data_IF_844193271656
#
_entry.id   IF_844193271656
#
_cell.length_a   1.000
_cell.length_b   1.000
_cell.length_c   1.000
_cell.angle_alpha   90.00
_cell.angle_beta   90.00
_cell.angle_gamma   90.00
#
_symmetry.space_group_name_H-M   'P 1'
#
loop_
_entity.id
_entity.type
_entity.pdbx_description
1 polymer ?
#
# COMPACT_ATOMS: atom_id res chain seq x y z
N UNK A 1 9.12 -75.33 -2.67
CA UNK A 1 7.53 -75.94 -2.07
C UNK A 1 7.80 -75.98 -0.64
N UNK A 2 6.84 -75.90 -0.22
CA UNK A 2 7.18 -76.37 1.85
C UNK A 2 6.80 -77.87 2.39
N UNK A 3 8.23 -78.24 2.97
CA UNK A 3 7.64 -79.95 3.30
C UNK A 3 6.41 -80.60 3.82
N UNK A 4 5.91 -81.41 3.54
CA UNK A 4 4.56 -81.96 4.11
C UNK A 4 4.56 -82.26 5.56
N UNK A 5 5.94 -81.98 5.85
CA UNK A 5 5.37 -81.53 7.69
C UNK A 5 5.17 -79.97 7.87
N UNK A 6 5.97 -79.14 7.05
CA UNK A 6 5.23 -77.85 7.45
C UNK A 6 3.83 -77.41 7.13
N UNK A 7 3.33 -78.16 6.23
CA UNK A 7 2.03 -78.13 5.72
C UNK A 7 1.02 -78.40 6.57
N UNK A 8 1.52 -79.48 7.65
CA UNK A 8 0.58 -80.23 8.66
C UNK A 8 0.81 -79.42 9.85
N UNK A 9 1.73 -78.82 10.15
CA UNK A 9 1.72 -77.83 11.33
C UNK A 9 0.96 -76.80 11.04
N UNK A 10 0.69 -76.12 9.92
CA UNK A 10 -0.27 -74.99 8.96
C UNK A 10 -1.74 -75.07 9.55
N UNK A 11 -1.83 -76.56 9.15
CA UNK A 11 -3.31 -76.81 8.85
C UNK A 11 -3.77 -76.94 10.27
N UNK A 12 -3.03 -77.67 11.46
CA UNK A 12 -3.35 -77.50 12.94
C UNK A 12 -3.51 -76.19 13.15
N UNK A 13 -2.91 -75.26 13.16
CA UNK A 13 -2.92 -74.06 13.56
C UNK A 13 -3.83 -73.00 13.03
N UNK A 14 -4.87 -73.83 12.03
CA UNK A 14 -5.55 -72.44 11.07
C UNK A 14 -7.09 -73.28 12.06
N UNK A 15 -6.90 -74.56 12.58
CA UNK A 15 -7.96 -74.79 12.63
C UNK A 15 -8.73 -74.53 14.27
N UNK A 16 -8.18 -73.54 15.16
CA UNK A 16 -8.08 -73.06 16.39
C UNK A 16 -8.45 -71.77 16.49
N UNK A 17 -8.55 -71.09 15.51
CA UNK A 17 -9.01 -69.93 15.39
C UNK A 17 -10.75 -69.47 14.83
N UNK A 18 -11.36 -68.71 15.84
CA UNK A 18 -12.90 -68.94 16.10
C UNK A 18 -12.98 -67.75 14.77
N UNK A 19 -13.91 -67.91 13.68
CA UNK A 19 -14.23 -67.43 12.15
C UNK A 19 -14.92 -66.11 13.09
N UNK A 20 -14.87 -64.72 12.97
CA UNK A 20 -15.15 -63.69 12.65
C UNK A 20 -16.41 -64.00 11.29
N UNK A 21 -18.16 -63.70 11.43
CA UNK A 21 -18.27 -63.48 10.48
C UNK A 21 -18.06 -62.54 9.58
N UNK A 22 -17.74 -62.41 8.10
CA UNK A 22 -18.04 -61.21 6.77
C UNK A 22 -19.12 -60.61 6.66
N UNK A 23 -18.67 -59.23 6.57
CA UNK A 23 -20.57 -58.96 5.85
C UNK A 23 -19.31 -58.42 4.57
N UNK A 24 -20.78 -58.15 3.44
CA UNK A 24 -20.81 -57.93 2.33
C UNK A 24 -20.12 -56.62 1.60
N UNK A 25 -18.82 -56.51 1.12
CA UNK A 25 -18.70 -55.36 0.62
C UNK A 25 -19.23 -54.82 -0.80
N UNK A 26 -19.70 -53.71 -0.90
CA UNK A 26 -20.15 -53.19 -1.44
C UNK A 26 -19.06 -51.99 -2.05
N UNK A 27 -19.07 -52.25 -3.60
CA UNK A 27 -18.29 -51.20 -4.47
C UNK A 27 -18.96 -50.28 -4.73
N UNK A 28 -18.01 -49.28 -4.57
CA UNK A 28 -18.52 -47.76 -4.49
C UNK A 28 -17.74 -47.24 -6.01
N UNK A 29 -18.45 -46.24 -6.80
CA UNK A 29 -17.42 -45.80 -7.74
C UNK A 29 -16.68 -45.05 -7.49
N UNK A 30 -15.46 -44.67 -8.47
CA UNK A 30 -14.19 -43.99 -8.81
C UNK A 30 -14.58 -42.56 -9.07
N UNK A 31 -13.73 -42.13 -7.88
CA UNK A 31 -13.34 -41.18 -6.62
C UNK A 31 -13.19 -39.39 -7.33
N UNK A 32 -13.29 -39.47 -8.90
CA UNK A 32 -12.88 -38.33 -9.71
C UNK A 32 -14.31 -37.63 -9.80
N UNK A 33 -15.61 -38.01 -10.35
CA UNK A 33 -16.51 -37.66 -10.74
C UNK A 33 -17.25 -36.68 -9.36
N UNK A 34 -17.03 -36.67 -8.04
CA UNK A 34 -17.78 -36.23 -7.01
C UNK A 34 -16.65 -35.12 -6.52
N UNK A 35 -15.61 -34.91 -6.91
CA UNK A 35 -14.49 -33.69 -7.09
C UNK A 35 -14.73 -32.43 -7.55
N UNK A 36 -15.84 -32.49 -8.70
CA UNK A 36 -16.24 -31.45 -9.56
C UNK A 36 -17.17 -30.56 -9.03
N UNK A 37 -18.10 -30.29 -8.23
CA UNK A 37 -19.53 -29.85 -7.32
C UNK A 37 -19.08 -29.63 -6.01
N UNK A 38 -18.29 -29.03 -5.51
CA UNK A 38 -18.31 -28.99 -3.98
C UNK A 38 -18.00 -27.42 -4.12
N UNK A 39 -17.74 -26.31 -3.34
CA UNK A 39 -17.63 -25.24 -3.09
C UNK A 39 -17.03 -25.07 -1.49
N UNK A 40 -15.59 -24.76 -1.22
CA UNK A 40 -14.67 -24.54 0.00
C UNK A 40 -15.88 -24.58 0.99
N UNK A 41 -15.81 -25.51 1.36
CA UNK A 41 -16.05 -25.68 2.85
C UNK A 41 -14.67 -26.58 3.61
N UNK A 42 -14.41 -26.21 4.67
CA UNK A 42 -13.48 -26.76 5.48
C UNK A 42 -13.51 -28.39 5.52
N UNK A 43 -12.09 -29.18 5.00
CA UNK A 43 -12.22 -30.49 4.85
C UNK A 43 -11.84 -31.29 6.04
N UNK A 44 -13.41 -31.95 6.25
CA UNK A 44 -12.94 -32.64 7.74
C UNK A 44 -12.69 -34.06 6.95
N UNK A 45 -11.98 -34.59 7.80
CA UNK A 45 -10.74 -36.00 7.89
C UNK A 45 -12.08 -37.07 6.89
N UNK A 46 -11.31 -37.44 6.09
CA UNK A 46 -11.43 -38.50 4.65
C UNK A 46 -11.01 -39.95 5.21
N UNK A 47 -11.03 -40.46 6.67
CA UNK A 47 -10.47 -41.76 7.09
C UNK A 47 -11.67 -42.03 8.48
N UNK A 48 -12.50 -42.76 7.91
CA UNK A 48 -13.23 -43.67 9.07
C UNK A 48 -12.29 -45.15 9.47
N UNK A 49 -11.61 -45.57 10.39
CA UNK A 49 -11.70 -46.29 11.27
C UNK A 49 -9.67 -46.55 10.84
N UNK A 50 -9.18 -46.28 11.40
CA UNK A 50 -7.69 -46.12 11.90
C UNK A 50 -6.97 -45.54 13.16
N UNK A 51 -6.39 -45.88 13.57
CA UNK A 51 -5.09 -45.02 14.80
C UNK A 51 -4.84 -43.79 14.72
N UNK A 52 -5.09 -43.49 13.38
CA UNK A 52 -4.94 -41.94 12.71
C UNK A 52 -6.34 -41.31 12.63
N UNK A 53 -7.49 -41.75 13.79
CA UNK A 53 -8.58 -40.58 13.94
C UNK A 53 -8.08 -39.54 15.02
N UNK A 54 -7.90 -38.24 14.27
CA UNK A 54 -7.66 -37.14 14.97
C UNK A 54 -6.85 -36.19 14.77
N UNK A 55 -5.96 -36.78 13.63
CA UNK A 55 -5.35 -35.95 13.36
C UNK A 55 -5.46 -35.37 11.82
N UNK A 56 -5.82 -33.73 11.90
CA UNK A 56 -6.20 -32.83 10.55
C UNK A 56 -4.82 -32.61 9.77
N UNK A 57 -4.63 -32.69 8.71
CA UNK A 57 -3.71 -32.12 7.72
C UNK A 57 -4.24 -31.00 7.24
N UNK A 58 -3.38 -29.86 6.86
CA UNK A 58 -3.65 -28.64 6.29
C UNK A 58 -3.34 -29.54 4.71
N UNK A 59 -4.67 -29.12 4.08
CA UNK A 59 -4.88 -29.07 2.67
C UNK A 59 -3.43 -29.09 1.43
N UNK A 60 -2.62 -27.59 2.10
CA UNK A 60 -1.87 -26.63 1.28
C UNK A 60 -0.48 -27.04 1.74
N UNK A 61 -0.07 -27.13 2.83
CA UNK A 61 1.08 -27.59 3.35
C UNK A 61 1.25 -28.98 3.82
N UNK A 62 0.40 -29.90 3.86
CA UNK A 62 -0.20 -31.49 4.48
C UNK A 62 0.64 -31.42 5.67
N UNK A 63 0.57 -30.70 6.18
CA UNK A 63 1.24 -30.22 7.78
C UNK A 63 0.65 -31.12 8.80
N UNK A 64 0.38 -32.07 9.52
CA UNK A 64 -0.01 -32.74 10.50
C UNK A 64 0.09 -31.57 11.68
N UNK A 65 -1.96 -31.49 12.04
CA UNK A 65 -1.86 -30.87 13.14
C UNK A 65 -3.00 -31.60 14.51
N UNK A 66 -2.18 -31.27 15.52
CA UNK A 66 -2.62 -31.83 16.59
C UNK A 66 -4.19 -31.38 17.32
N UNK A 67 -4.82 -32.00 17.95
CA UNK A 67 -6.51 -31.30 18.73
C UNK A 67 -5.92 -31.04 20.33
N UNK A 68 -6.51 -30.36 20.72
CA UNK A 68 -6.67 -30.41 22.28
C UNK A 68 -7.71 -29.67 22.68
N UNK A 69 -7.88 -30.91 24.07
CA UNK A 69 -9.70 -31.03 24.52
C UNK A 69 -9.36 -29.94 25.20
N UNK A 70 -10.99 -28.92 25.35
CA UNK A 70 -10.97 -27.93 26.05
C UNK A 70 -12.11 -28.16 27.21
N UNK A 71 -12.31 -28.59 28.47
CA UNK A 71 -13.14 -29.36 29.54
C UNK A 71 -14.16 -28.02 29.26
N UNK A 72 -14.11 -27.09 29.76
CA UNK A 72 -15.22 -25.96 29.64
C UNK A 72 -16.39 -26.12 28.32
N UNK A 73 -16.05 -26.23 27.16
CA UNK A 73 -16.36 -26.63 25.81
C UNK A 73 -16.89 -27.71 25.76
N UNK A 74 -16.40 -28.94 26.51
CA UNK A 74 -16.20 -30.37 26.11
C UNK A 74 -16.14 -30.79 24.64
N UNK A 75 -15.46 -29.87 24.09
CA UNK A 75 -15.04 -30.09 22.58
C UNK A 75 -13.73 -30.27 22.18
N UNK A 76 -13.48 -30.96 21.35
CA UNK A 76 -11.73 -31.63 20.51
C UNK A 76 -11.45 -29.98 19.48
N UNK A 77 -10.57 -28.62 19.75
CA UNK A 77 -10.35 -27.68 18.93
C UNK A 77 -8.75 -27.82 18.79
N UNK A 78 -8.68 -27.42 17.36
CA UNK A 78 -7.26 -27.47 16.92
C UNK A 78 -6.32 -26.27 17.94
N UNK A 79 -5.19 -27.41 18.14
CA UNK A 79 -4.29 -26.89 18.61
C UNK A 79 -3.70 -25.70 18.19
N UNK A 80 -3.86 -25.42 17.13
CA UNK A 80 -3.37 -23.84 16.20
C UNK A 80 -3.72 -23.76 15.36
N UNK A 81 -3.53 -22.89 14.38
CA UNK A 81 -3.94 -22.11 13.01
C UNK A 81 -2.64 -23.17 12.33
N UNK A 82 -3.19 -23.22 10.76
CA UNK A 82 -1.78 -23.75 10.50
C UNK A 82 -1.07 -22.44 9.42
N UNK A 83 0.49 -22.65 9.57
CA UNK A 83 1.03 -21.85 9.08
C UNK A 83 0.72 -20.88 8.07
N UNK A 84 0.12 -21.92 6.78
CA UNK A 84 -0.36 -21.16 5.47
C UNK A 84 -1.61 -20.80 5.71
N UNK A 85 -2.81 -20.70 6.91
CA UNK A 85 -3.56 -20.37 7.10
C UNK A 85 -3.41 -18.88 7.95
N UNK A 86 -2.21 -19.06 8.46
CA UNK A 86 -1.87 -17.53 9.43
C UNK A 86 -1.24 -16.89 8.21
N UNK A 87 -0.63 -17.11 7.77
CA UNK A 87 0.00 -16.36 6.25
C UNK A 87 -1.03 -15.90 5.39
N UNK A 88 -2.18 -16.49 5.06
CA UNK A 88 -3.31 -16.02 4.23
C UNK A 88 -3.74 -15.33 4.80
N UNK A 89 -4.67 -14.95 6.66
CA UNK A 89 -4.76 -14.31 7.32
C UNK A 89 -4.51 -13.14 7.48
N UNK A 90 -2.98 -13.04 7.80
CA UNK A 90 -2.55 -11.58 7.94
C UNK A 90 -2.48 -11.21 6.61
N UNK A 91 -1.97 -12.22 5.13
CA UNK A 91 -2.01 -11.02 3.86
C UNK A 91 -3.36 -10.28 3.82
N UNK A 92 -4.75 -11.17 4.10
CA UNK A 92 -5.79 -10.37 4.07
C UNK A 92 -5.84 -9.24 4.93
N UNK A 93 -5.47 -9.39 6.41
CA UNK A 93 -5.32 -7.99 7.32
C UNK A 93 -4.97 -7.06 6.71
N UNK A 94 -3.81 -7.46 5.97
CA UNK A 94 -2.83 -5.94 5.44
C UNK A 94 -3.37 -5.72 4.29
N UNK A 95 -4.33 -6.38 3.50
CA UNK A 95 -5.02 -6.01 2.38
C UNK A 95 -5.98 -5.17 2.88
N UNK A 96 -7.24 -5.61 3.51
CA UNK A 96 -8.14 -4.71 4.28
C UNK A 96 -7.36 -3.73 4.67
N UNK A 97 -6.64 -3.38 5.79
CA UNK A 97 -5.80 -2.23 6.37
C UNK A 97 -5.76 -1.18 5.61
N UNK A 98 -4.81 -1.60 3.86
CA UNK A 98 -4.65 -1.06 2.70
C UNK A 98 -5.81 -0.14 2.43
N UNK A 99 -6.63 -0.76 1.90
CA UNK A 99 -8.05 -0.70 1.42
C UNK A 99 -9.08 -0.26 2.44
N UNK A 100 -8.70 0.24 3.50
CA UNK A 100 -9.56 0.78 4.53
C UNK A 100 -8.57 2.09 4.69
N UNK A 101 -7.52 2.30 4.86
CA UNK A 101 -6.39 3.51 4.44
C UNK A 101 -6.80 4.51 3.32
N UNK A 102 -6.80 3.88 2.35
CA UNK A 102 -7.05 4.29 0.93
C UNK A 102 -8.48 4.80 0.94
N UNK A 103 -9.25 4.42 1.54
CA UNK A 103 -10.46 4.57 1.68
C UNK A 103 -11.10 5.63 2.21
N UNK A 104 -10.47 5.76 2.83
CA UNK A 104 -10.23 7.01 4.14
C UNK A 104 -9.78 8.46 3.48
N UNK A 105 -8.73 7.91 2.73
CA UNK A 105 -7.67 8.97 2.24
C UNK A 105 -8.63 9.15 1.02
N UNK A 106 -9.74 8.73 0.02
CA UNK A 106 -10.27 9.35 -1.00
C UNK A 106 -11.73 9.85 -0.25
N UNK A 107 -12.12 9.84 0.53
CA UNK A 107 -13.43 10.21 1.45
C UNK A 107 -12.99 11.90 1.98
N UNK A 108 -11.61 11.95 2.32
CA UNK A 108 -11.10 13.27 2.76
C UNK A 108 -10.43 13.54 1.59
N UNK A 109 -10.22 13.51 0.25
CA UNK A 109 -9.59 13.78 -1.01
C UNK A 109 -10.57 13.47 -2.50
N UNK A 110 -11.91 13.15 -1.73
CA UNK A 110 -12.62 12.51 -3.07
C UNK A 110 -12.73 13.51 -4.38
N UNK A 111 -11.76 14.17 -4.50
CA UNK A 111 -11.51 14.75 -6.03
C UNK A 111 -10.03 14.47 -5.85
N UNK A 112 -9.35 13.61 -5.70
CA UNK A 112 -7.76 13.69 -6.36
C UNK A 112 -7.65 13.81 -7.32
N UNK A 113 -6.81 15.30 -7.57
CA UNK A 113 -6.97 16.18 -8.64
C UNK A 113 -5.67 16.11 -9.48
N UNK A 114 -5.19 15.05 -9.68
CA UNK A 114 -4.00 14.90 -10.98
C UNK A 114 -4.81 15.39 -12.04
N UNK A 115 -4.49 16.42 -12.63
CA UNK A 115 -4.92 16.72 -14.36
C UNK A 115 -4.33 15.22 -15.15
N UNK A 116 -5.26 15.45 -15.75
CA UNK A 116 -4.75 13.90 -16.71
C UNK A 116 -3.83 13.93 -17.83
N UNK A 117 -2.71 14.50 -17.83
CA UNK A 117 -1.19 14.42 -18.10
C UNK A 117 -0.63 14.05 -16.72
N UNK A 118 -1.06 14.24 -15.68
CA UNK A 118 -0.13 13.49 -14.67
C UNK A 118 -0.71 12.18 -14.20
N UNK A 119 -1.73 11.99 -14.22
CA UNK A 119 -2.53 10.45 -13.87
C UNK A 119 -2.14 9.54 -15.18
N UNK A 120 -0.98 9.76 -16.03
CA UNK A 120 -0.76 9.23 -17.04
C UNK A 120 1.14 8.72 -16.68
N UNK A 121 1.86 9.94 -16.02
CA UNK A 121 2.99 10.16 -15.83
C UNK A 121 3.79 9.43 -15.60
N UNK A 122 4.20 8.78 -15.88
CA UNK A 122 5.68 7.18 -15.13
C UNK A 122 7.41 7.75 -15.77
N UNK A 123 7.98 6.93 -15.23
CA UNK A 123 9.34 6.79 -15.64
C UNK A 123 9.98 6.78 -16.85
N UNK A 124 9.33 6.11 -17.44
CA UNK A 124 9.56 5.22 -19.07
C UNK A 124 9.04 6.46 -19.73
N UNK A 125 8.13 7.34 -19.53
CA UNK A 125 7.22 8.27 -20.25
C UNK A 125 7.70 9.80 -20.59
N UNK A 126 8.33 9.92 -18.93
CA UNK A 126 9.57 11.04 -19.03
C UNK A 126 10.67 11.24 -20.13
N UNK A 127 10.49 12.09 -20.85
CA UNK A 127 11.38 12.83 -22.21
C UNK A 127 12.69 13.30 -21.22
N UNK A 128 13.74 12.57 -20.88
CA UNK A 128 14.98 13.18 -20.52
C UNK A 128 15.67 14.38 -21.60
N UNK A 129 16.06 15.34 -20.64
CA UNK A 129 16.47 16.40 -21.42
C UNK A 129 17.13 17.47 -20.69
N UNK A 130 18.63 17.82 -21.25
CA UNK A 130 19.60 18.30 -20.19
C UNK A 130 19.41 19.05 -19.20
N UNK A 131 19.84 18.91 -18.17
CA UNK A 131 19.97 19.64 -16.73
C UNK A 131 18.74 19.06 -15.99
N UNK A 132 18.06 17.38 -16.53
CA UNK A 132 17.26 17.01 -15.60
C UNK A 132 17.44 15.99 -15.06
N UNK A 133 18.81 15.28 -15.31
CA UNK A 133 19.24 13.96 -15.20
C UNK A 133 19.63 13.72 -13.70
N UNK A 134 19.83 14.79 -12.95
CA UNK A 134 20.13 14.62 -11.38
C UNK A 134 18.22 14.54 -10.79
N UNK A 135 17.41 15.07 -11.41
CA UNK A 135 16.05 15.08 -10.37
C UNK A 135 15.51 13.69 -11.11
N UNK A 136 15.87 13.05 -12.29
CA UNK A 136 15.65 12.06 -12.44
C UNK A 136 16.02 10.78 -11.62
N UNK A 137 17.13 10.77 -11.59
CA UNK A 137 18.22 9.53 -10.83
C UNK A 137 17.64 9.79 -9.35
N UNK A 138 17.42 11.24 -8.39
CA UNK A 138 16.61 11.27 -7.53
C UNK A 138 15.70 10.70 -6.90
N UNK A 139 14.68 10.86 -8.35
CA UNK A 139 13.23 10.08 -7.99
C UNK A 139 13.11 8.51 -8.34
N UNK A 140 13.67 8.29 -9.26
CA UNK A 140 14.34 6.75 -9.49
C UNK A 140 14.37 6.26 -7.94
N UNK A 141 15.49 6.70 -7.63
CA UNK A 141 16.27 5.96 -6.23
C UNK A 141 15.45 6.33 -5.25
N UNK A 142 14.90 7.52 -5.21
CA UNK A 142 13.20 7.42 -3.31
C UNK A 142 12.49 6.75 -4.12
N UNK A 143 11.83 6.42 -5.61
CA UNK A 143 10.83 5.35 -5.36
C UNK A 143 11.17 3.85 -5.46
N UNK A 144 12.87 3.41 -5.68
CA UNK A 144 12.67 1.86 -5.68
C UNK A 144 13.54 1.74 -4.35
N UNK A 145 13.85 3.15 -3.07
CA UNK A 145 14.40 2.67 -1.87
C UNK A 145 13.43 3.50 -0.48
N UNK A 146 11.87 3.39 -1.08
CA UNK A 146 10.98 4.05 -0.80
C UNK A 146 10.66 3.60 1.09
N UNK A 147 11.08 2.55 1.29
CA UNK A 147 11.06 1.91 2.73
C UNK A 147 12.32 2.46 3.51
N UNK A 148 13.33 2.34 3.26
CA UNK A 148 14.27 3.13 3.92
C UNK A 148 14.36 4.31 3.98
N UNK A 149 13.18 5.13 3.05
CA UNK A 149 13.84 7.07 3.01
C UNK A 149 12.69 7.00 4.59
N UNK A 150 13.46 8.43 5.04
CA UNK A 150 12.77 9.05 5.91
C UNK A 150 12.69 10.54 5.29
N UNK A 151 13.33 10.66 4.37
CA UNK A 151 13.65 12.27 3.82
C UNK A 151 12.31 12.09 2.98
N UNK A 152 12.09 13.76 2.48
CA UNK A 152 11.26 13.50 0.81
C UNK A 152 11.97 14.19 0.07
N UNK A 153 11.54 14.52 -1.10
CA UNK A 153 11.82 15.23 -2.37
C UNK A 153 12.06 16.55 -2.76
N UNK A 154 12.71 17.68 -2.17
CA UNK A 154 12.18 19.04 -3.09
C UNK A 154 12.77 19.41 -4.15
N UNK A 155 11.79 19.36 -5.35
CA UNK A 155 12.50 19.85 -6.46
C UNK A 155 12.01 21.25 -6.67
N UNK A 156 12.90 22.23 -7.48
CA UNK A 156 12.71 23.35 -7.60
C UNK A 156 12.90 23.86 -9.13
N UNK A 157 12.78 25.31 -9.46
CA UNK A 157 13.67 25.70 -10.70
C UNK A 157 12.12 25.76 -12.23
N UNK A 158 12.51 26.15 -12.97
CA UNK A 158 11.26 26.71 -14.23
C UNK A 158 10.35 25.86 -14.02
N UNK A 159 9.23 26.74 -14.76
CA UNK A 159 7.76 25.76 -15.04
C UNK A 159 7.89 25.15 -16.22
N UNK A 160 7.56 23.77 -16.10
CA UNK A 160 7.36 23.22 -17.47
C UNK A 160 8.60 22.12 -17.50
N UNK A 161 9.57 22.05 -16.82
CA UNK A 161 10.70 21.38 -17.02
C UNK A 161 10.77 19.65 -16.06
N UNK A 162 9.09 19.38 -15.69
CA UNK A 162 8.89 17.90 -15.73
C UNK A 162 9.28 17.46 -14.22
N UNK A 163 9.17 18.96 -12.86
CA UNK A 163 9.30 18.18 -11.24
C UNK A 163 7.75 17.31 -11.38
N UNK A 164 6.98 17.86 -11.58
CA UNK A 164 5.65 17.02 -11.27
C UNK A 164 5.23 15.89 -12.01
N UNK A 165 5.68 15.97 -13.09
CA UNK A 165 5.39 14.43 -13.88
C UNK A 165 6.63 13.95 -13.12
N UNK A 166 7.88 13.36 -12.74
CA UNK A 166 8.25 12.62 -11.59
C UNK A 166 7.90 12.66 -10.31
N UNK A 167 7.30 13.09 -9.48
CA UNK A 167 6.70 13.37 -8.48
C UNK A 167 5.14 12.54 -8.57
N UNK A 168 4.98 12.59 -9.66
CA UNK A 168 3.49 11.89 -10.02
C UNK A 168 3.87 10.25 -10.63
N UNK A 169 5.11 10.20 -11.07
CA UNK A 169 5.87 8.87 -11.56
C UNK A 169 5.80 7.90 -9.99
N UNK A 170 6.86 9.18 -9.23
CA UNK A 170 6.79 8.07 -7.79
C UNK A 170 5.20 7.80 -7.24
N UNK A 171 4.57 8.94 -6.73
CA UNK A 171 3.26 8.51 -6.49
C UNK A 171 2.53 6.68 -6.90
N UNK A 172 2.59 6.84 -8.49
CA UNK A 172 2.03 6.06 -9.00
C UNK A 172 3.07 4.50 -9.28
N UNK A 173 4.01 4.65 -8.78
CA UNK A 173 4.93 3.44 -8.47
C UNK A 173 4.38 2.98 -7.30
N UNK A 174 4.58 4.13 -5.86
CA UNK A 174 4.13 3.62 -4.71
C UNK A 174 2.94 3.16 -4.42
N UNK A 175 1.66 3.78 -5.20
CA UNK A 175 0.39 3.29 -5.14
C UNK A 175 0.61 1.44 -5.93
N UNK A 176 1.04 1.64 -6.17
CA UNK A 176 1.13 -0.22 -7.08
C UNK A 176 2.17 -1.42 -6.57
N UNK A 177 2.98 -0.46 -4.86
CA UNK A 177 3.33 -0.97 -4.26
C UNK A 177 2.49 -1.25 -3.17
N UNK A 178 1.70 -0.31 -2.90
CA UNK A 178 0.47 -0.83 -2.27
C UNK A 178 0.67 0.34 -1.31
N UNK A 179 1.68 1.54 -1.22
CA UNK A 179 1.65 2.34 -0.31
C UNK A 179 0.38 3.34 -0.15
N UNK A 180 -0.30 4.28 0.78
CA UNK A 180 -1.01 5.16 0.62
C UNK A 180 -0.20 6.41 0.15
N UNK A 181 -0.16 6.78 -1.15
CA UNK A 181 0.43 7.92 -1.43
C UNK A 181 -0.82 8.85 -1.38
N UNK A 182 -0.74 10.01 -1.60
CA UNK A 182 -1.35 11.41 -1.58
C UNK A 182 -0.20 12.62 -2.66
N UNK A 183 -1.21 12.50 -3.95
CA UNK A 183 -0.88 13.74 -4.80
C UNK A 183 -1.65 15.00 -4.44
N UNK A 184 -0.63 16.33 -4.05
CA UNK A 184 -2.23 17.13 -4.39
C UNK A 184 -1.50 18.62 -4.86
N UNK A 185 -2.14 19.34 -5.91
CA UNK A 185 -1.40 20.90 -5.87
C UNK A 185 -1.77 21.65 -4.55
N UNK A 186 -0.70 22.67 -3.83
CA UNK A 186 -0.99 23.35 -2.90
C UNK A 186 -2.07 23.87 -2.96
N UNK A 187 -2.83 25.17 -4.33
CA UNK A 187 -3.99 25.46 -4.37
C UNK A 187 -5.05 24.18 -4.15
N UNK A 188 -4.87 23.17 -4.37
CA UNK A 188 -6.12 22.35 -4.28
C UNK A 188 -6.62 21.94 -2.84
N UNK A 189 -5.17 22.09 -2.11
CA UNK A 189 -5.06 21.60 -0.60
C UNK A 189 -5.75 22.80 0.02
N UNK A 190 -5.35 24.26 -0.95
CA UNK A 190 -5.97 25.68 -0.03
C UNK A 190 -7.53 25.76 -0.68
N UNK A 191 -8.35 25.11 -1.52
CA UNK A 191 -9.68 25.28 -2.17
C UNK A 191 -10.68 24.08 -1.42
N UNK A 192 -9.71 22.44 -1.12
CA UNK A 192 -10.35 21.90 -0.15
C UNK A 192 -10.75 21.99 1.45
N UNK A 193 -9.79 23.16 1.91
CA UNK A 193 -9.93 24.03 2.97
C UNK A 193 -11.20 24.68 3.54
N UNK A 194 -10.87 25.38 2.08
CA UNK A 194 -12.34 26.42 1.88
C UNK A 194 -13.56 25.72 2.21
N UNK A 195 -13.77 24.59 1.23
CA UNK A 195 -15.32 24.21 1.72
C UNK A 195 -15.51 23.43 2.65
N UNK A 196 -14.59 23.43 3.50
CA UNK A 196 -15.19 22.60 4.79
C UNK A 196 -15.52 23.49 5.50
N UNK A 197 -15.72 24.88 5.33
CA UNK A 197 -16.65 25.72 5.72
C UNK A 197 -18.17 25.71 5.53
N UNK A 198 -18.25 24.90 4.17
CA UNK A 198 -19.64 24.92 3.84
C UNK A 198 -20.54 24.26 4.45
N UNK A 199 -21.71 24.72 5.08
CA UNK A 199 -22.59 24.46 6.62
C UNK A 199 -23.10 22.77 5.87
N UNK A 200 -22.95 22.20 4.60
CA UNK A 200 -22.91 20.67 4.16
C UNK A 200 -22.04 19.88 4.14
N UNK A 201 -21.10 20.71 4.26
CA UNK A 201 -19.54 19.54 4.28
C UNK A 201 -20.08 18.51 5.08
N UNK A 202 -19.35 17.15 4.39
CA UNK A 202 -19.18 16.10 4.84
C UNK A 202 -18.00 15.82 5.23
N UNK A 203 -17.10 16.89 4.95
CA UNK A 203 -15.20 17.00 5.38
C UNK A 203 -14.98 17.85 6.64
N UNK A 204 -14.27 17.47 7.01
CA UNK A 204 -13.60 18.95 8.17
C UNK A 204 -12.54 18.94 7.58
N UNK A 205 -12.01 19.83 7.86
CA UNK A 205 -10.66 20.25 7.95
C UNK A 205 -9.66 19.29 8.98
N UNK A 206 -10.00 18.99 9.92
CA UNK A 206 -9.06 17.95 10.65
C UNK A 206 -9.45 16.56 9.80
N UNK A 207 -10.50 16.39 8.67
CA UNK A 207 -10.44 14.98 8.72
C UNK A 207 -9.15 14.87 7.26
N UNK A 208 -9.18 16.10 6.43
CA UNK A 208 -7.74 16.70 5.55
C UNK A 208 -6.70 16.59 6.09
N UNK A 209 -6.33 17.30 7.42
CA UNK A 209 -4.69 16.75 8.12
C UNK A 209 -4.63 16.04 8.45
N UNK A 210 -5.52 15.42 8.91
CA UNK A 210 -5.42 13.61 9.24
C UNK A 210 -5.33 13.16 8.35
N UNK A 211 -5.67 13.00 7.06
CA UNK A 211 -5.52 12.46 6.14
C UNK A 211 -4.22 12.72 5.32
N UNK A 212 -3.83 13.80 5.40
CA UNK A 212 -2.26 13.74 4.94
C UNK A 212 -1.12 13.94 5.36
N UNK A 213 -1.51 13.21 6.94
CA UNK A 213 -0.56 12.87 8.26
C UNK A 213 -0.22 11.56 8.42
N UNK A 214 -1.56 10.95 8.10
CA UNK A 214 -1.59 9.07 8.01
C UNK A 214 -1.01 8.91 6.69
N UNK A 215 -1.00 9.03 4.94
CA UNK A 215 -0.88 9.08 4.03
C UNK A 215 0.55 8.51 4.62
N UNK A 216 1.61 7.15 3.56
CA UNK A 216 3.04 6.95 3.71
C UNK A 216 3.74 7.97 3.04
N UNK A 217 3.32 8.49 1.80
CA UNK A 217 3.84 9.56 1.00
C UNK A 217 2.96 10.47 0.91
N UNK A 218 3.03 11.66 0.78
CA UNK A 218 2.68 13.01 0.40
C UNK A 218 3.99 13.96 -0.54
N UNK A 219 2.78 14.47 -1.49
CA UNK A 219 3.53 15.09 -2.11
C UNK A 219 2.95 16.37 -2.49
N UNK A 220 3.25 17.63 -2.30
CA UNK A 220 2.97 18.87 -2.24
C UNK A 220 2.99 19.89 -3.63
N UNK A 221 2.52 19.60 -4.44
CA UNK A 221 2.76 19.94 -6.32
C UNK A 221 2.33 21.99 -5.82
N UNK A 222 3.43 22.82 -6.62
CA UNK A 222 3.39 23.96 -7.08
C UNK A 222 3.74 24.73 -5.96
N UNK A 223 4.37 24.12 -4.46
CA UNK A 223 4.39 24.82 -3.07
C UNK A 223 4.87 26.58 -3.59
N UNK A 224 4.06 27.33 -3.02
CA UNK A 224 5.01 28.70 -3.30
C UNK A 224 3.43 29.37 -4.45
N UNK A 225 2.87 28.70 -4.64
CA UNK A 225 1.72 29.82 -5.76
C UNK A 225 0.80 30.20 -4.76
N UNK A 226 0.43 31.57 -5.06
CA UNK A 226 0.00 32.74 -4.98
C UNK A 226 0.34 33.21 -3.46
N UNK A 227 -0.18 33.65 -2.99
CA UNK A 227 -0.24 34.09 -1.77
C UNK A 227 -0.97 33.32 -0.35
N UNK A 228 -0.27 33.38 0.67
CA UNK A 228 -0.02 32.50 1.53
C UNK A 228 -1.19 33.33 2.46
N UNK A 229 -1.88 32.69 3.13
CA UNK A 229 -3.04 33.23 4.61
C UNK A 229 -2.27 32.80 5.69
N UNK A 230 -3.07 33.30 6.76
CA UNK A 230 -2.22 33.29 7.94
C UNK A 230 -3.21 31.81 8.96
N UNK A 231 -4.83 31.36 8.08
CA UNK A 231 -5.43 30.47 8.53
C UNK A 231 -4.74 29.11 7.68
N UNK A 232 -4.51 29.21 6.43
CA UNK A 232 -3.85 28.18 5.41
C UNK A 232 -2.51 28.14 6.06
N UNK A 233 -1.53 28.79 6.64
CA UNK A 233 -0.23 28.15 7.24
C UNK A 233 -0.87 27.89 8.66
N UNK A 234 -1.37 28.14 9.65
CA UNK A 234 -1.71 27.59 10.80
C UNK A 234 -2.78 27.04 10.99
N UNK A 235 -3.49 26.39 10.16
CA UNK A 235 -4.50 25.30 10.36
C UNK A 235 -4.30 24.05 9.34
N UNK A 236 -3.38 23.84 8.39
CA UNK A 236 -3.56 23.58 7.21
C UNK A 236 -1.66 22.71 7.19
N UNK A 237 -0.46 24.22 6.30
CA UNK A 237 0.28 23.57 6.40
C UNK A 237 1.42 23.35 7.13
N UNK A 238 1.32 24.06 8.32
CA UNK A 238 2.10 23.49 9.89
C UNK A 238 1.61 22.23 10.45
N UNK A 239 0.25 22.06 10.51
CA UNK A 239 -0.19 20.82 11.34
C UNK A 239 0.15 19.53 10.70
N UNK A 240 0.36 19.97 8.96
CA UNK A 240 0.56 19.09 8.14
C UNK A 240 1.69 18.94 8.20
N UNK A 241 2.92 19.29 7.71
CA UNK A 241 4.06 19.01 8.13
C UNK A 241 4.68 18.89 9.95
N UNK A 242 4.39 19.29 10.58
CA UNK A 242 4.75 18.98 11.80
C UNK A 242 4.17 17.46 12.23
N UNK A 243 2.67 17.07 11.69
CA UNK A 243 2.43 16.12 12.22
C UNK A 243 3.30 14.91 11.02
N UNK A 244 4.14 15.24 10.15
CA UNK A 244 4.47 14.27 9.08
C UNK A 244 5.98 14.42 9.61
N UNK A 245 6.66 14.85 10.45
CA UNK A 245 8.05 14.29 11.02
C UNK A 245 8.41 12.70 11.28
N UNK A 246 9.42 12.62 10.41
CA UNK A 246 9.41 11.49 10.46
C UNK A 246 9.17 10.56 9.08
N UNK A 247 7.85 10.94 8.60
CA UNK A 247 7.63 10.68 7.09
C UNK A 247 7.83 11.17 5.58
N UNK A 248 8.30 10.92 4.55
CA UNK A 248 8.58 11.48 3.82
C UNK A 248 7.61 12.39 3.44
N UNK A 249 8.09 13.49 2.86
CA UNK A 249 7.02 14.48 2.03
C UNK A 249 7.44 15.05 0.78
N UNK A 250 7.31 14.74 0.02
CA UNK A 250 7.98 16.27 -1.65
C UNK A 250 7.20 16.86 -1.86
N UNK A 251 7.71 17.81 -2.21
CA UNK A 251 7.65 19.57 -2.72
C UNK A 251 7.75 19.33 -4.19
N UNK A 252 7.29 19.98 -4.98
CA UNK A 252 7.86 21.05 -6.07
C UNK A 252 7.72 22.60 -5.86
N UNK A 253 8.42 23.06 -6.75
CA UNK A 253 7.91 24.96 -6.55
C UNK A 253 8.66 25.35 -7.76
N UNK A 254 8.22 26.12 -8.17
CA UNK A 254 8.52 27.43 -9.07
C UNK A 254 9.51 28.46 -8.31
N UNK A 255 9.52 28.72 -7.53
CA UNK A 255 10.51 29.76 -6.78
C UNK A 255 11.72 29.31 -6.24
N UNK A 256 12.78 30.22 -6.03
CA UNK A 256 14.20 29.43 -5.74
C UNK A 256 13.98 29.74 -3.89
N UNK A 257 15.19 29.28 -3.56
CA UNK A 257 14.60 29.04 -1.74
C UNK A 257 14.12 30.06 -1.06
N UNK A 258 14.98 31.44 -1.76
CA UNK A 258 15.17 32.87 -1.11
C UNK A 258 13.87 33.16 -0.85
N UNK A 259 13.28 32.82 -2.41
CA UNK A 259 11.98 33.28 -2.67
C UNK A 259 10.80 32.31 -1.80
N UNK A 260 10.96 31.35 -1.63
CA UNK A 260 10.24 30.43 -0.48
C UNK A 260 10.31 31.11 0.96
N UNK A 261 11.42 31.49 1.55
CA UNK A 261 11.83 31.77 2.62
C UNK A 261 10.70 33.10 2.40
N UNK A 262 11.01 34.10 2.12
CA UNK A 262 10.07 35.30 2.00
C UNK A 262 8.85 35.13 1.67
N UNK A 263 8.08 34.09 1.19
CA UNK A 263 7.04 32.81 1.15
C UNK A 263 6.50 32.94 2.46
N UNK A 264 7.23 32.41 3.25
CA UNK A 264 6.71 32.25 4.90
C UNK A 264 6.99 33.26 5.07
N UNK A 265 6.97 34.14 5.44
CA UNK A 265 7.67 35.42 6.14
C UNK A 265 6.48 36.25 6.27
N UNK A 266 5.30 36.24 5.35
CA UNK A 266 4.15 37.51 5.30
C UNK A 266 3.24 36.83 4.74
N UNK A 267 1.85 37.17 5.60
CA UNK A 267 0.58 36.43 4.54
C UNK A 267 0.22 37.96 3.84
N UNK A 268 -0.93 37.35 2.91
CA UNK A 268 -1.52 38.17 2.08
C UNK A 268 -1.44 39.69 2.50
N UNK A 269 -2.06 39.61 3.50
CA UNK A 269 -2.17 41.19 4.07
C UNK A 269 -0.96 41.87 4.88
N UNK A 270 -0.20 41.14 4.82
CA UNK A 270 1.43 41.67 5.64
C UNK A 270 1.80 41.23 7.03
N UNK A 271 0.81 40.93 7.33
CA UNK A 271 1.06 39.94 8.76
C UNK A 271 2.29 39.11 8.86
N UNK A 272 2.75 38.88 9.68
CA UNK A 272 4.16 38.15 10.01
C UNK A 272 3.37 36.88 10.32
N UNK A 273 3.91 35.70 9.62
CA UNK A 273 3.55 34.16 9.34
C UNK A 273 4.57 33.22 10.50
N UNK A 274 5.83 33.19 9.62
CA UNK A 274 6.61 32.81 10.37
C UNK A 274 8.01 33.39 10.84
N UNK A 275 7.75 34.31 11.87
CA UNK A 275 8.88 34.96 12.65
C UNK A 275 10.19 34.48 12.98
N UNK A 276 10.12 33.19 13.13
CA UNK A 276 11.07 32.10 13.55
C UNK A 276 11.79 31.13 12.60
N UNK A 277 11.15 31.16 11.28
CA UNK A 277 11.49 30.38 9.65
C UNK A 277 11.21 28.97 10.23
N UNK A 278 10.36 28.67 11.07
CA UNK A 278 10.31 27.10 11.81
C UNK A 278 9.69 26.32 10.81
N UNK A 279 8.64 27.01 9.84
CA UNK A 279 8.50 25.76 8.47
C UNK A 279 9.25 25.69 7.67
N UNK A 280 9.80 26.40 7.29
CA UNK A 280 11.02 26.57 5.71
C UNK A 280 12.16 25.26 6.83
N UNK A 281 12.49 25.97 7.40
CA UNK A 281 13.63 25.40 8.73
C UNK A 281 13.48 23.55 8.74
N UNK A 282 12.18 22.93 8.67
CA UNK A 282 11.51 21.92 8.84
C UNK A 282 11.40 21.29 7.52
N UNK A 283 10.89 21.97 6.01
CA UNK A 283 10.64 21.51 4.98
C UNK A 283 12.14 21.39 4.50
N UNK A 284 13.15 21.74 4.79
CA UNK A 284 15.14 22.01 4.37
C UNK A 284 15.31 20.78 4.92
N UNK A 285 15.17 20.38 6.44
CA UNK A 285 15.69 19.62 7.30
C UNK A 285 14.99 18.36 7.19
N UNK A 286 13.85 18.40 5.84
CA UNK A 286 13.18 17.13 5.90
C UNK A 286 13.67 16.44 4.34
N UNK A 287 14.14 17.32 3.31
CA UNK A 287 13.96 17.27 2.13
C UNK A 287 16.03 17.13 1.69
N UNK A 288 15.68 15.96 0.80
CA UNK A 288 16.89 16.31 -0.39
C UNK A 288 16.70 17.03 -1.39
N UNK A 289 17.39 18.09 -1.76
CA UNK A 289 16.78 19.17 -2.54
C UNK A 289 17.55 19.52 -3.78
N UNK A 290 16.63 19.67 -4.74
CA UNK A 290 17.40 19.30 -6.34
C UNK A 290 16.89 20.38 -7.45
N UNK A 291 18.20 21.20 -7.70
CA UNK A 291 17.36 21.72 -8.83
C UNK A 291 17.05 21.19 -10.03
N UNK A 292 15.84 21.78 -10.70
CA UNK A 292 15.49 21.11 -12.24
C UNK A 292 16.09 21.91 -12.91
N UNK A 293 17.49 22.15 -13.70
CA UNK A 293 18.06 23.30 -14.85
C UNK A 293 17.24 22.86 -16.44
N UNK A 294 16.51 21.65 -16.35
CA UNK A 294 16.00 21.51 -18.03
C UNK A 294 15.13 22.55 -18.54
N UNK A 295 15.03 22.98 -20.05
CA UNK A 295 14.39 23.21 -20.57
C UNK A 295 12.72 23.02 -20.70
N UNK A 296 11.75 23.84 -20.95
CA UNK A 296 10.00 23.64 -20.84
C UNK A 296 10.03 23.06 -21.61
N UNK A 297 9.55 21.89 -21.76
CA UNK A 297 8.78 20.77 -22.55
C UNK A 297 7.48 21.19 -23.00
N UNK A 298 6.61 21.94 -22.31
CA UNK A 298 5.95 22.51 -22.79
C UNK A 298 6.23 23.95 -23.69
N UNK A 299 7.39 24.58 -23.97
CA UNK A 299 7.48 25.29 -24.39
C UNK A 299 8.31 25.07 -26.09
N UNK A 300 9.14 23.61 -25.59
CA UNK A 300 9.85 23.04 -26.84
C UNK A 300 8.12 22.72 -28.14
N UNK A 301 7.10 21.85 -27.07
CA UNK A 301 6.14 21.15 -28.11
C UNK A 301 5.51 22.23 -28.53
N UNK A 302 5.33 23.23 -27.84
CA UNK A 302 4.97 24.63 -28.84
C UNK A 302 5.54 25.18 -30.00
N UNK A 303 7.36 25.51 -30.15
CA UNK A 303 8.20 25.29 -31.26
C UNK A 303 8.13 24.45 -32.15
N UNK A 304 7.76 23.17 -31.93
CA UNK A 304 8.00 22.22 -32.98
C UNK A 304 6.36 22.58 -33.64
N UNK A 305 4.74 22.78 -32.95
CA UNK A 305 4.21 22.81 -33.85
C UNK A 305 4.16 24.22 -34.37
N UNK A 306 4.76 25.35 -34.41
CA UNK A 306 4.81 26.16 -35.28
C UNK A 306 5.71 25.96 -36.37
N UNK A 307 6.70 24.94 -36.43
CA UNK A 307 7.93 24.80 -37.22
C UNK A 307 7.18 23.59 -38.63
N UNK A 308 6.08 22.75 -37.64
CA UNK A 308 5.16 21.72 -38.52
C UNK A 308 4.15 22.67 -39.49
N UNK A 309 3.56 23.50 -39.64
CA UNK A 309 2.83 24.88 -40.13
C UNK A 309 3.70 25.16 -41.49
#
# INVERSE_FOLDING_TARGET
MLSNKDQHLLNQTMQTIPRVKQRPVYKAPPIVDMLLGIPNQTGASLYGDSVHEGTYCCIKCRTEMKRTYIPFVKKYVMAGACKCDVERMEREELENERKMRKARMERAFAKSMMNDRLKQATFDNFLPRPGTESVRQAAEDFAYGFESSKEGLLFFGRPGNGKSHLMAAIHHHLDQEGYVSLFLDWSQLSNLAKDTFNKNSKVTITDIVNAAINADLLTLDELGSGELTEYEYKSILFPVINGRQGKPTNYTMNLDLGRLEKWFEKDKYGNQLDPDGRLFDRIIGTCAIYENKGTSKRREDAMRRLQSE
#
